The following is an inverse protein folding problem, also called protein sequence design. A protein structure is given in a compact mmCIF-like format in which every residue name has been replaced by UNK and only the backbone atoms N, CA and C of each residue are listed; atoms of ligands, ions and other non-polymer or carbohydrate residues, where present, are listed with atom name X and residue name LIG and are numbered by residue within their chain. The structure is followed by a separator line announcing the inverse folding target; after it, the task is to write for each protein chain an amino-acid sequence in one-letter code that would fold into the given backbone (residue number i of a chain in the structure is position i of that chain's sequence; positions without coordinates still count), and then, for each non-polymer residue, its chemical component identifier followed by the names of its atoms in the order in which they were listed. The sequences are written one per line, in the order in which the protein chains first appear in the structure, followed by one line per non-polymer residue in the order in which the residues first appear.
data_IF_925564680244
#
_entry.id   IF_925564680244
#
_cell.length_a   1.000
_cell.length_b   1.000
_cell.length_c   1.000
_cell.angle_alpha   90.00
_cell.angle_beta   90.00
_cell.angle_gamma   90.00
#
_symmetry.space_group_name_H-M   'P 1'
#
loop_
_entity.id
_entity.type
_entity.pdbx_description
1 polymer ?
#
# COMPACT_ATOMS: atom_id res chain seq x y z
N UNK A 1 -14.74 6.19 -12.62
CA UNK A 1 -13.89 5.39 -11.86
C UNK A 1 -14.65 5.76 -10.52
N UNK A 2 -14.55 4.64 -9.35
CA UNK A 2 -14.74 4.70 -8.10
C UNK A 2 -13.78 5.67 -7.27
N UNK A 3 -14.27 6.32 -6.36
CA UNK A 3 -13.13 7.81 -5.64
C UNK A 3 -12.35 6.39 -5.04
N UNK A 4 -11.26 7.16 -4.53
CA UNK A 4 -10.56 6.33 -3.27
C UNK A 4 -11.20 5.75 -1.86
N UNK A 5 -12.05 6.54 -1.93
CA UNK A 5 -13.00 6.62 -0.72
C UNK A 5 -14.16 4.88 -0.59
N UNK A 6 -14.15 5.30 -2.08
CA UNK A 6 -14.79 3.52 -2.32
C UNK A 6 -13.92 2.78 -1.91
N UNK A 7 -12.70 2.58 -2.79
CA UNK A 7 -12.29 1.33 -2.61
C UNK A 7 -11.51 1.22 -1.10
N UNK A 8 -11.39 2.30 -0.58
CA UNK A 8 -11.09 1.94 1.18
C UNK A 8 -12.06 1.38 1.56
N UNK A 9 -13.71 1.96 1.46
CA UNK A 9 -14.46 1.63 1.83
C UNK A 9 -14.52 -0.09 1.87
N UNK A 10 -14.65 -0.20 0.21
CA UNK A 10 -14.71 -1.69 -0.10
C UNK A 10 -13.71 -2.95 0.67
N UNK A 11 -12.37 -2.54 0.65
CA UNK A 11 -10.99 -3.04 1.57
C UNK A 11 -11.49 -3.03 3.20
N UNK A 12 -12.07 -2.22 3.69
CA UNK A 12 -12.77 -2.06 5.09
C UNK A 12 -14.09 -3.25 5.27
N UNK A 13 -14.52 -3.65 4.31
CA UNK A 13 -15.62 -4.25 4.30
C UNK A 13 -15.36 -5.67 4.38
N UNK A 14 -14.16 -5.52 3.37
CA UNK A 14 -14.18 -6.68 3.23
C UNK A 14 -13.19 -7.64 4.23
N UNK A 15 -11.64 -6.77 5.11
CA UNK A 15 -11.38 -7.31 5.42
C UNK A 15 -12.32 -7.38 7.20
N UNK A 16 -13.27 -6.71 7.56
CA UNK A 16 -14.20 -7.21 8.62
C UNK A 16 -15.08 -8.48 8.65
N UNK A 17 -15.13 -8.62 6.95
CA UNK A 17 -15.94 -10.02 6.52
C UNK A 17 -15.19 -11.55 7.23
N UNK A 18 -13.73 -10.66 6.21
CA UNK A 18 -12.81 -11.81 6.96
C UNK A 18 -12.19 -12.20 8.23
N UNK A 19 -12.19 -10.84 8.80
CA UNK A 19 -12.07 -11.17 10.42
C UNK A 19 -12.65 -11.97 11.19
N UNK A 20 -14.26 -11.55 10.96
CA UNK A 20 -15.37 -11.85 11.48
C UNK A 20 -15.26 -13.81 11.01
N UNK A 21 -14.98 -14.12 9.66
CA UNK A 21 -14.88 -15.57 9.63
C UNK A 21 -13.79 -16.07 9.96
N UNK A 22 -12.54 -15.41 10.19
CA UNK A 22 -11.67 -16.11 10.65
C UNK A 22 -11.54 -16.21 11.79
N UNK A 23 -12.34 -15.77 13.04
CA UNK A 23 -12.81 -15.58 14.39
C UNK A 23 -13.46 -16.84 14.47
N UNK A 24 -14.67 -16.96 13.68
CA UNK A 24 -16.11 -17.78 14.13
C UNK A 24 -15.34 -19.42 13.23
N UNK A 25 -14.52 -19.40 12.02
CA UNK A 25 -14.32 -20.68 11.74
C UNK A 25 -12.67 -21.05 12.22
N UNK A 26 -11.87 -20.46 12.49
CA UNK A 26 -10.52 -20.92 12.45
C UNK A 26 -9.99 -19.96 14.10
N UNK A 27 -10.59 -20.03 14.71
CA UNK A 27 -10.33 -19.61 16.49
C UNK A 27 -9.28 -18.69 16.03
N UNK A 28 -8.69 -17.95 14.56
CA UNK A 28 -7.72 -17.36 14.50
C UNK A 28 -7.97 -15.34 15.18
N UNK A 29 -6.99 -15.49 15.97
CA UNK A 29 -6.65 -13.95 16.59
C UNK A 29 -5.70 -13.28 16.41
N UNK A 30 -5.88 -11.82 16.39
CA UNK A 30 -4.94 -10.72 15.39
C UNK A 30 -4.84 -9.92 16.66
N UNK A 31 -3.38 -9.41 17.14
CA UNK A 31 -2.84 -8.22 18.04
C UNK A 31 -3.50 -7.24 17.45
N UNK A 32 -4.17 -6.26 18.68
CA UNK A 32 -4.94 -4.93 18.18
C UNK A 32 -3.72 -4.46 17.47
N UNK A 33 -2.05 -4.35 17.67
CA UNK A 33 -1.32 -3.93 16.86
C UNK A 33 -1.46 -4.33 15.49
N UNK A 34 -1.05 -5.08 15.60
CA UNK A 34 -1.21 -5.82 13.98
C UNK A 34 -2.55 -5.67 12.76
N UNK A 35 -3.33 -5.35 13.99
CA UNK A 35 -4.92 -4.99 12.90
C UNK A 35 -4.91 -3.69 12.89
N UNK A 36 -4.35 -2.62 13.80
CA UNK A 36 -4.12 -1.07 13.61
C UNK A 36 -3.06 -1.06 12.40
N UNK A 37 -1.90 -1.77 12.45
CA UNK A 37 -1.01 -1.49 11.34
C UNK A 37 -0.97 -1.79 9.94
N UNK A 38 -1.92 -3.25 10.25
CA UNK A 38 -2.62 -3.86 8.83
C UNK A 38 -3.08 -3.01 8.32
N UNK A 39 -4.41 -2.40 8.85
CA UNK A 39 -5.71 -1.71 8.58
C UNK A 39 -5.15 -0.37 7.61
N UNK A 40 -3.33 0.21 8.28
CA UNK A 40 -3.07 1.19 7.78
C UNK A 40 -2.60 0.99 6.13
N UNK A 41 -1.79 -0.47 6.63
CA UNK A 41 -1.00 -0.81 4.89
C UNK A 41 -1.98 -1.29 4.11
N UNK A 42 -2.93 -1.99 4.08
CA UNK A 42 -4.13 -2.30 3.36
C UNK A 42 -4.81 -1.03 2.89
N UNK A 43 -5.16 -0.31 3.73
CA UNK A 43 -5.86 1.42 2.55
C UNK A 43 -4.84 1.38 2.10
N UNK A 44 -3.04 1.98 2.14
CA UNK A 44 -2.45 2.34 1.13
C UNK A 44 -2.75 1.56 0.30
N UNK A 45 -2.73 -0.36 -0.02
CA UNK A 45 -2.48 -0.93 -0.93
C UNK A 45 -4.24 -0.90 -1.62
N UNK A 46 -5.32 -0.55 -1.35
CA UNK A 46 -6.19 -0.54 -1.54
C UNK A 46 -6.71 0.84 -2.44
N UNK A 47 -5.57 1.78 -2.22
CA UNK A 47 -5.86 2.90 -2.90
C UNK A 47 -4.68 3.11 -3.93
N UNK A 48 -3.47 2.02 -4.29
CA UNK A 48 -1.71 1.96 -5.04
C UNK A 48 -2.71 2.10 -6.27
N UNK A 49 -3.64 1.35 -6.93
CA UNK A 49 -3.09 1.62 -8.44
C UNK A 49 -4.34 2.88 -8.67
N UNK A 50 -4.79 3.72 -7.74
CA UNK A 50 -5.54 5.11 -8.45
C UNK A 50 -3.79 6.29 -8.43
N UNK A 51 -3.24 5.68 -8.25
CA UNK A 51 -1.59 6.57 -7.77
C UNK A 51 -1.43 6.76 -9.59
N UNK A 52 -1.38 5.43 -10.35
CA UNK A 52 -0.90 5.87 -11.60
C UNK A 52 -1.19 6.84 -12.34
N UNK A 53 -2.45 7.71 -12.40
CA UNK A 53 -3.04 8.74 -13.16
C UNK A 53 -2.08 10.37 -12.54
N UNK A 54 -1.97 10.98 -13.65
CA UNK A 54 -1.16 12.02 -13.06
C UNK A 54 -1.86 13.29 -12.53
N UNK A 55 -2.94 13.22 -12.60
CA UNK A 55 -3.77 13.99 -11.88
C UNK A 55 -4.47 13.56 -10.75
N UNK A 56 -4.30 12.23 -10.03
CA UNK A 56 -4.53 11.88 -8.72
C UNK A 56 -3.86 12.71 -7.78
N UNK A 57 -5.14 12.72 -6.91
CA UNK A 57 -4.88 13.04 -5.48
C UNK A 57 -3.83 12.95 -4.66
N UNK A 58 -4.36 11.58 -4.79
CA UNK A 58 -3.64 10.57 -4.05
C UNK A 58 -2.11 10.61 -4.33
N UNK A 59 -1.57 10.53 -5.57
CA UNK A 59 -0.36 10.72 -6.19
C UNK A 59 0.72 12.13 -5.59
N UNK A 60 -0.63 12.96 -5.63
CA UNK A 60 -0.07 14.19 -5.26
C UNK A 60 0.06 14.40 -3.85
N UNK A 61 -0.62 13.91 -3.11
CA UNK A 61 -0.40 13.64 -1.37
C UNK A 61 0.97 13.09 -0.79
N UNK A 62 1.15 11.68 -1.64
CA UNK A 62 2.24 10.66 -1.93
C UNK A 62 3.57 11.51 -1.97
N UNK A 63 3.70 11.97 -3.04
CA UNK A 63 4.86 12.89 -3.67
C UNK A 63 5.17 13.65 -2.15
N UNK A 64 4.53 14.25 -1.58
CA UNK A 64 4.74 15.41 -0.93
C UNK A 64 5.32 15.18 0.57
N UNK A 65 4.65 13.71 1.06
CA UNK A 65 4.76 13.06 2.19
C UNK A 65 6.42 12.03 1.71
N UNK A 66 6.24 12.04 0.54
CA UNK A 66 7.29 10.92 0.40
C UNK A 66 9.12 12.00 0.09
N UNK A 67 8.13 13.15 -0.44
CA UNK A 67 9.64 14.39 -0.60
C UNK A 67 10.17 14.92 1.04
N UNK A 68 8.97 15.06 1.32
CA UNK A 68 8.97 15.51 2.86
C UNK A 68 9.77 14.96 3.70
N UNK A 69 9.52 12.78 3.79
CA UNK A 69 10.07 11.81 4.62
C UNK A 69 11.94 12.02 4.08
N UNK A 70 11.94 11.86 2.83
CA UNK A 70 13.42 12.40 2.30
C UNK A 70 14.25 13.33 2.86
N UNK A 71 13.93 14.57 2.80
CA UNK A 71 14.00 15.68 3.36
C UNK A 71 14.49 15.33 4.82
N UNK A 72 13.42 14.96 5.88
CA UNK A 72 13.64 14.44 7.02
C UNK A 72 14.48 13.75 7.54
N UNK A 73 15.00 12.59 6.37
CA UNK A 73 15.79 11.60 6.59
C UNK A 73 17.45 12.06 6.37
N UNK A 74 17.39 13.32 5.13
CA UNK A 74 18.72 13.42 4.72
C UNK A 74 19.19 14.35 6.03
N UNK A 75 18.33 15.52 6.47
CA UNK A 75 18.60 15.99 7.69
C UNK A 75 19.20 15.11 8.76
N UNK A 76 18.54 14.02 8.98
CA UNK A 76 18.68 12.93 10.13
C UNK A 76 19.82 12.73 9.86
N UNK A 77 20.78 12.38 8.83
CA UNK A 77 21.64 11.75 8.15
C UNK A 77 22.85 12.53 8.34
N UNK A 78 22.63 14.28 8.78
CA UNK A 78 23.96 15.16 8.40
C UNK A 78 24.20 15.11 10.20
N UNK A 79 23.30 14.71 11.17
CA UNK A 79 23.87 14.75 12.50
C UNK A 79 24.18 13.13 12.96
N UNK A 80 23.25 12.42 12.50
CA UNK A 80 23.63 11.15 13.25
C UNK A 80 24.34 10.13 12.27
N UNK A 81 24.51 10.81 11.25
CA UNK A 81 25.62 9.40 10.69
C UNK A 81 25.46 8.11 9.94
N UNK A 82 24.60 8.08 9.60
CA UNK A 82 23.97 6.71 9.79
C UNK A 82 23.35 6.15 8.68
N UNK A 83 24.06 5.46 7.52
CA UNK A 83 24.04 5.27 6.11
C UNK A 83 22.11 4.30 5.79
N UNK A 84 21.34 3.77 6.82
CA UNK A 84 20.17 3.57 6.37
C UNK A 84 19.36 4.99 6.13
N UNK A 85 19.95 5.71 6.73
CA UNK A 85 19.42 7.24 6.35
C UNK A 85 19.11 7.69 4.78
N UNK A 86 20.43 7.30 3.95
CA UNK A 86 20.24 7.78 2.60
C UNK A 86 19.83 6.81 1.96
N UNK A 87 19.33 5.46 1.82
CA UNK A 87 18.77 4.52 1.79
C UNK A 87 17.52 4.60 1.25
N UNK A 88 16.52 5.18 2.67
CA UNK A 88 15.33 5.71 2.55
C UNK A 88 14.69 6.47 1.40
N UNK A 89 15.62 7.76 1.50
CA UNK A 89 15.12 8.61 0.31
C UNK A 89 15.19 8.06 -1.47
N UNK A 90 16.13 7.22 -1.03
CA UNK A 90 16.89 6.53 -2.95
C UNK A 90 16.08 5.31 -2.97
N UNK A 91 15.15 4.57 -1.94
CA UNK A 91 14.14 4.07 -2.41
C UNK A 91 12.96 5.24 -2.81
N UNK A 92 12.62 6.26 -1.79
CA UNK A 92 11.57 6.76 -1.99
C UNK A 92 11.32 7.29 -3.62
N UNK A 93 12.47 7.92 -3.43
CA UNK A 93 12.59 8.70 -4.92
C UNK A 93 12.23 7.40 -6.09
N UNK A 94 13.17 6.60 -5.87
CA UNK A 94 12.94 5.31 -7.24
C UNK A 94 11.62 4.79 -7.34
N UNK A 95 10.56 4.69 -6.11
CA UNK A 95 9.53 4.45 -6.48
C UNK A 95 8.55 5.58 -7.37
N UNK A 96 9.27 7.09 -6.49
CA UNK A 96 8.20 8.07 -7.21
C UNK A 96 8.49 8.02 -8.49
N UNK A 97 9.72 7.88 -9.52
CA UNK A 97 10.10 7.50 -10.58
C UNK A 97 9.59 6.76 -11.25
N UNK A 98 9.11 4.96 -10.70
CA UNK A 98 8.73 4.44 -11.04
C UNK A 98 6.67 4.71 -11.36
N UNK A 99 6.10 5.23 -9.92
CA UNK A 99 4.91 5.87 -10.50
C UNK A 99 5.03 7.06 -11.48
N UNK A 100 5.89 8.07 -11.93
CA UNK A 100 6.10 8.89 -13.07
C UNK A 100 5.92 8.17 -14.14
N UNK A 101 6.66 7.06 -14.25
CA UNK A 101 6.85 6.41 -15.72
C UNK A 101 5.64 5.53 -15.74
N UNK A 102 4.74 4.90 -15.08
CA UNK A 102 3.25 4.43 -15.16
C UNK A 102 2.52 4.87 -16.02
N UNK A 103 2.20 4.06 -17.14
CA UNK A 103 0.70 4.85 -17.72
C UNK A 103 -0.93 4.24 -16.65
N UNK A 104 -1.61 5.35 -17.07
CA UNK A 104 -2.81 5.09 -16.64
C UNK A 104 -3.29 4.00 -16.99
N UNK A 105 -4.11 2.54 -15.82
CA UNK A 105 -4.13 0.94 -16.11
C UNK A 105 -3.09 0.17 -17.29
N UNK A 106 -1.39 0.64 -16.48
CA UNK A 106 -0.92 -0.33 -16.72
C UNK A 106 -0.57 -1.00 -15.68
N UNK A 107 0.66 -1.28 -14.93
CA UNK A 107 1.38 -2.02 -14.00
C UNK A 107 0.49 -2.43 -12.76
N UNK A 108 0.06 -1.18 -12.17
CA UNK A 108 -0.64 -1.35 -11.12
C UNK A 108 -2.08 -1.34 -10.90
N UNK A 109 -2.53 -2.08 -11.80
CA UNK A 109 -4.21 -2.71 -12.44
C UNK A 109 -3.99 -4.55 -12.58
N UNK A 110 -2.69 -4.66 -12.30
CA UNK A 110 -2.49 -6.26 -12.49
C UNK A 110 -2.07 -7.24 -10.92
N UNK A 111 -2.70 -8.11 -11.03
CA UNK A 111 -3.02 -8.72 -9.34
C UNK A 111 -1.53 -9.34 -9.23
N UNK A 112 -0.10 -9.63 -9.98
CA UNK A 112 1.07 -10.47 -10.15
C UNK A 112 1.82 -9.16 -9.38
N UNK A 113 1.20 -7.32 -9.62
CA UNK A 113 2.32 -6.71 -8.86
C UNK A 113 1.88 -6.09 -7.71
N UNK A 114 0.60 -6.40 -7.39
CA UNK A 114 0.40 -6.45 -5.87
C UNK A 114 0.85 -7.49 -5.36
N UNK A 115 0.93 -8.68 -5.45
CA UNK A 115 1.68 -9.82 -4.41
C UNK A 115 3.10 -8.96 -4.98
N UNK A 116 3.70 -8.82 -5.87
CA UNK A 116 5.09 -8.08 -6.08
C UNK A 116 5.47 -7.07 -5.01
N UNK A 117 4.92 -6.58 -4.73
CA UNK A 117 4.88 -4.91 -3.98
C UNK A 117 4.46 -5.42 -2.60
N UNK A 118 3.55 -6.54 -2.23
CA UNK A 118 3.32 -7.15 -0.70
C UNK A 118 4.22 -7.48 -0.12
N UNK A 119 5.47 -8.51 -1.39
CA UNK A 119 6.21 -9.39 -0.70
C UNK A 119 7.06 -9.10 0.35
N UNK A 120 7.71 -7.23 0.09
CA UNK A 120 8.85 -7.05 0.93
C UNK A 120 8.05 -6.63 2.68
N UNK A 121 6.71 -6.84 2.59
CA UNK A 121 5.89 -6.83 4.15
C UNK A 121 6.08 -8.13 4.67
N UNK A 122 6.69 -9.19 4.28
CA UNK A 122 7.29 -10.15 4.56
C UNK A 122 8.15 -10.45 5.45
N UNK A 123 9.33 -9.58 5.90
CA UNK A 123 10.09 -9.19 6.50
C UNK A 123 10.02 -8.59 7.96
N UNK A 124 8.68 -7.95 7.44
CA UNK A 124 8.48 -7.08 8.78
C UNK A 124 7.05 -8.19 9.60
N UNK A 125 5.71 -8.63 9.09
CA UNK A 125 5.27 -9.56 9.20
C UNK A 125 4.47 -10.40 8.24
N UNK A 126 4.32 -11.54 8.33
CA UNK A 126 3.51 -12.41 7.20
C UNK A 126 1.87 -11.51 7.29
N UNK A 127 1.26 -11.03 8.29
CA UNK A 127 -0.34 -10.63 8.27
C UNK A 127 -0.40 -9.89 7.62
N UNK A 128 1.15 -8.43 7.78
CA UNK A 128 1.03 -7.26 6.69
C UNK A 128 0.97 -7.72 5.11
N UNK A 129 1.03 -8.33 4.74
CA UNK A 129 1.24 -9.40 3.70
C UNK A 129 0.49 -9.27 2.80
N UNK A 130 -0.47 -9.94 4.10
CA UNK A 130 -2.24 -10.52 4.01
C UNK A 130 -2.90 -9.09 3.78
N UNK A 131 -3.10 -8.66 4.84
CA UNK A 131 -3.65 -7.06 4.69
C UNK A 131 -3.54 -5.57 3.53
N UNK A 132 -1.84 -6.24 2.77
CA UNK A 132 -1.55 -5.54 1.49
C UNK A 132 -2.10 -6.09 0.37
N UNK A 133 -2.30 -7.54 0.44
CA UNK A 133 -2.78 -8.23 -0.60
C UNK A 133 -4.05 -7.71 -0.68
N UNK A 134 -5.01 -8.05 0.30
CA UNK A 134 -6.35 -7.81 0.61
C UNK A 134 -6.80 -6.14 -0.09
N UNK A 135 -6.23 -5.45 0.57
CA UNK A 135 -6.50 -4.01 0.00
C UNK A 135 -6.22 -3.87 -1.51
N UNK A 136 -5.04 -4.45 -1.75
CA UNK A 136 -5.22 -4.63 -3.36
C UNK A 136 -5.75 -5.25 -4.70
N UNK A 137 -6.55 -6.30 -3.98
CA UNK A 137 -7.37 -6.92 -4.84
C UNK A 137 -8.40 -6.23 -4.49
N UNK A 138 -9.23 -5.87 -3.28
CA UNK A 138 -10.13 -5.25 -3.69
C UNK A 138 -10.77 -4.44 -4.26
N UNK A 139 -9.32 -3.34 -4.56
CA UNK A 139 -9.68 -2.33 -5.61
C UNK A 139 -9.56 -2.82 -6.98
N UNK A 140 -8.85 -3.89 -7.27
CA UNK A 140 -9.24 -4.49 -8.38
C UNK A 140 -10.75 -5.24 -8.83
N UNK A 141 -11.23 -5.73 -7.91
CA UNK A 141 -12.35 -6.54 -7.87
C UNK A 141 -13.34 -5.39 -8.19
N UNK A 142 -13.65 -4.21 -7.77
CA UNK A 142 -14.15 -3.14 -7.70
C UNK A 142 -14.25 -2.20 -9.01
N UNK A 143 -12.99 -2.58 -9.52
CA UNK A 143 -12.58 -1.79 -11.05
C UNK A 143 -13.46 -3.06 -11.86
N UNK A 144 -13.48 -4.11 -11.36
CA UNK A 144 -13.72 -5.60 -12.69
C UNK A 144 -12.42 -5.82 -13.40
N UNK A 145 -11.10 -5.80 -12.71
CA UNK A 145 -9.46 -5.58 -13.14
C UNK A 145 -9.06 -7.02 -12.92
N UNK A 146 -9.58 -7.30 -12.17
CA UNK A 146 -8.90 -9.17 -11.80
C UNK A 146 -8.70 -10.31 -12.33
N UNK A 147 -9.40 -10.32 -13.95
CA UNK A 147 -9.74 -11.11 -15.10
C UNK A 147 -8.84 -10.79 -16.59
N UNK A 148 -8.17 -9.38 -16.00
CA UNK A 148 -7.90 -8.88 -17.50
C UNK A 148 -6.39 -9.13 -17.58
#
# INVERSE_FOLDING_TARGET
MPSYKVHIFGYLVMVGILLLLSDKLLNFHLSIETLIFGNIIGILYSILPDMDTPSSKMRKILGRLFLAASIICLLAFVFLRRMELIYIPLMLILFLYLLWFSRHRGLFHTPIIGILLSLPLYLIDLYYVGFAIIGFFSHLVLDNEVFR
#
